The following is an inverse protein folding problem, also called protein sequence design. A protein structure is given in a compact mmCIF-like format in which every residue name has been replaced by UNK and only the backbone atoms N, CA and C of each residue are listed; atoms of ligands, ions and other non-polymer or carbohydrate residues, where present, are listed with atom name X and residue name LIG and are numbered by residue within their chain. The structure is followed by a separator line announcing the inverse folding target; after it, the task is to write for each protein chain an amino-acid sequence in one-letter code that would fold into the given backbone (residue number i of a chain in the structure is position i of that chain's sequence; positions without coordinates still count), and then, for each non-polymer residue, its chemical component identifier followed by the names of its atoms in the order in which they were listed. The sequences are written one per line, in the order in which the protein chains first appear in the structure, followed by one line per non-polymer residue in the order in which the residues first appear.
data_IF_965344248550
#
_entry.id   IF_965344248550
#
_cell.length_a   1.000
_cell.length_b   1.000
_cell.length_c   1.000
_cell.angle_alpha   90.00
_cell.angle_beta   90.00
_cell.angle_gamma   90.00
#
_symmetry.space_group_name_H-M   'P 1'
#
loop_
_entity.id
_entity.type
_entity.pdbx_description
1 polymer ?
#
# COMPACT_ATOMS: atom_id res chain seq x y z
N UNK A 1 10.95 3.90 -11.78
CA UNK A 1 11.46 3.92 -10.38
C UNK A 1 11.38 2.45 -10.10
N UNK A 2 13.06 2.10 -9.63
CA UNK A 2 12.85 0.41 -9.03
C UNK A 2 12.30 0.27 -8.25
N UNK A 3 12.14 1.49 -7.08
CA UNK A 3 12.02 1.54 -5.40
C UNK A 3 11.70 2.74 -5.14
N UNK A 4 10.81 3.30 -4.73
CA UNK A 4 10.29 4.90 -3.93
C UNK A 4 10.43 4.31 -2.31
N UNK A 5 10.74 6.06 -2.00
CA UNK A 5 11.27 6.07 -0.52
C UNK A 5 10.08 7.08 -0.08
N UNK A 6 9.56 6.66 0.50
CA UNK A 6 8.18 7.89 1.14
C UNK A 6 7.83 7.56 2.51
N UNK A 7 7.14 8.48 3.51
CA UNK A 7 6.38 8.33 4.28
C UNK A 7 4.88 8.49 3.86
N UNK A 8 4.43 8.82 2.93
CA UNK A 8 3.42 9.13 2.43
C UNK A 8 2.55 7.73 1.91
N UNK A 9 1.65 7.10 3.03
CA UNK A 9 0.83 5.98 2.82
C UNK A 9 0.05 5.67 1.71
N UNK A 10 -0.08 6.59 0.51
CA UNK A 10 -1.13 7.00 -0.12
C UNK A 10 -0.31 6.34 -1.81
N UNK A 11 1.05 6.57 -1.61
CA UNK A 11 2.06 6.32 -2.87
C UNK A 11 1.60 4.22 -2.88
N UNK A 12 1.38 3.52 -1.94
CA UNK A 12 1.20 2.60 -1.81
C UNK A 12 -0.06 2.43 -3.11
N UNK A 13 -1.30 3.50 -3.38
CA UNK A 13 -2.81 2.65 -4.31
C UNK A 13 -1.96 3.62 -5.61
N UNK A 14 -0.86 4.19 -5.67
CA UNK A 14 -0.59 4.70 -7.40
C UNK A 14 0.24 3.08 -7.93
N UNK A 15 -0.42 2.38 -7.49
CA UNK A 15 0.87 1.28 -8.30
C UNK A 15 2.35 0.79 -8.29
N UNK A 16 2.74 1.82 -7.44
CA UNK A 16 4.47 1.20 -7.46
C UNK A 16 4.40 -0.60 -6.89
N UNK A 17 5.78 -1.15 -7.63
CA UNK A 17 6.03 -2.28 -7.07
C UNK A 17 6.76 -2.32 -5.90
N UNK A 18 7.15 -1.49 -5.57
CA UNK A 18 8.40 -1.42 -3.98
C UNK A 18 8.01 0.01 -3.56
N UNK A 19 8.18 0.09 -2.22
CA UNK A 19 8.15 1.08 -1.57
C UNK A 19 8.89 0.97 0.11
N UNK A 20 9.79 1.86 0.53
CA UNK A 20 10.34 1.78 1.82
C UNK A 20 9.79 2.72 2.07
N UNK A 21 9.12 2.75 3.29
CA UNK A 21 8.46 3.46 4.22
C UNK A 21 9.62 3.88 5.28
N UNK A 22 9.51 4.88 6.27
CA UNK A 22 10.33 4.88 7.73
C UNK A 22 11.65 4.61 7.33
N UNK A 23 11.82 5.39 5.92
CA UNK A 23 13.78 5.32 6.19
C UNK A 23 14.56 6.13 7.09
N UNK A 24 15.23 5.53 8.03
CA UNK A 24 16.01 6.29 8.70
C UNK A 24 16.95 7.20 8.05
N UNK A 25 18.15 7.44 9.07
CA UNK A 25 19.31 8.66 8.43
C UNK A 25 20.41 7.65 7.93
N UNK A 26 20.43 5.99 8.24
CA UNK A 26 20.99 4.80 8.30
C UNK A 26 20.87 3.89 7.45
N UNK A 27 19.68 4.29 6.73
CA UNK A 27 19.39 3.32 5.42
C UNK A 27 18.12 2.66 6.06
N UNK A 28 17.99 2.11 7.15
CA UNK A 28 17.20 1.09 7.56
C UNK A 28 15.59 1.62 7.54
N UNK A 29 14.61 0.97 6.52
CA UNK A 29 13.22 1.10 6.48
C UNK A 29 12.52 -0.17 6.62
N UNK A 30 11.18 0.41 6.09
CA UNK A 30 10.02 -1.01 6.00
C UNK A 30 10.06 -0.97 4.47
N UNK A 31 10.35 -1.98 3.90
CA UNK A 31 9.85 -2.23 2.67
C UNK A 31 8.16 -2.96 2.44
N UNK A 32 7.50 -2.08 1.77
CA UNK A 32 6.66 -3.09 1.54
C UNK A 32 6.70 -3.65 -0.54
N UNK A 33 6.48 -4.65 -0.73
CA UNK A 33 5.80 -5.32 -1.88
C UNK A 33 4.53 -5.24 -2.28
N UNK A 34 4.25 -5.10 -3.55
CA UNK A 34 2.71 -5.44 -4.26
C UNK A 34 2.72 -6.66 -3.97
N UNK A 35 3.71 -7.41 -4.47
CA UNK A 35 3.35 -8.57 -5.22
C UNK A 35 3.11 -9.74 -3.12
N UNK A 36 3.65 -8.90 -2.70
CA UNK A 36 3.38 -9.61 -1.42
C UNK A 36 2.38 -9.17 -0.41
N UNK A 37 1.68 -8.30 -0.62
CA UNK A 37 0.17 -7.59 -0.41
C UNK A 37 -1.26 -9.04 0.27
N UNK A 38 -0.83 -9.58 -0.62
CA UNK A 38 -1.49 -11.00 -0.38
C UNK A 38 -1.11 -11.80 0.76
N UNK A 39 -0.22 -12.06 1.33
CA UNK A 39 0.32 -12.34 2.28
C UNK A 39 0.06 -11.60 3.42
N UNK A 40 -1.02 -10.83 3.95
CA UNK A 40 -0.94 -9.96 4.58
C UNK A 40 -2.70 -9.67 5.20
N UNK A 41 -2.85 -9.82 3.81
CA UNK A 41 -4.78 -9.90 3.58
C UNK A 41 -5.21 -11.48 3.84
N UNK A 42 -5.42 -11.45 5.44
CA UNK A 42 -6.07 -12.55 5.89
C UNK A 42 -7.94 -12.74 5.08
N UNK A 43 -7.48 -12.49 3.89
CA UNK A 43 -8.76 -12.91 2.97
C UNK A 43 -8.99 -14.04 2.87
N UNK A 44 -9.93 -14.94 3.44
CA UNK A 44 -10.08 -16.34 2.78
C UNK A 44 -11.02 -16.25 1.82
N UNK A 45 -10.34 -17.03 0.80
CA UNK A 45 -10.60 -17.91 -0.51
C UNK A 45 -11.58 -16.79 -1.43
N UNK A 46 -10.54 -15.30 -1.69
CA UNK A 46 -10.81 -14.83 -3.14
C UNK A 46 -9.31 -14.32 -3.83
N UNK A 47 -9.24 -14.40 -5.24
CA UNK A 47 -8.26 -13.68 -6.11
C UNK A 47 -8.49 -12.56 -5.45
N UNK A 48 -7.52 -12.11 -4.56
CA UNK A 48 -7.03 -10.41 -4.62
C UNK A 48 -6.51 -9.97 -5.54
N UNK A 49 -6.66 -8.61 -6.09
CA UNK A 49 -6.36 -8.08 -6.55
C UNK A 49 -5.84 -6.60 -6.62
N UNK A 50 -5.16 -5.89 -6.88
CA UNK A 50 -4.70 -4.69 -6.42
C UNK A 50 -5.44 -3.69 -6.57
N UNK A 51 -6.34 -3.39 -7.84
CA UNK A 51 -7.51 -3.21 -7.43
C UNK A 51 -8.35 -3.14 -6.63
N UNK A 52 -8.95 -4.32 -5.84
CA UNK A 52 -9.52 -4.69 -4.44
C UNK A 52 -8.94 -3.57 -3.43
N UNK A 53 -7.84 -4.17 -3.64
CA UNK A 53 -6.94 -3.03 -2.72
C UNK A 53 -7.19 -2.05 -2.51
N UNK A 54 -7.24 -1.30 -3.42
CA UNK A 54 -7.06 0.42 -4.09
C UNK A 54 -8.61 0.79 -3.71
N UNK A 55 -9.77 0.18 -3.89
CA UNK A 55 -10.93 0.27 -3.61
C UNK A 55 -11.23 0.24 -1.93
N UNK A 56 -10.47 -0.91 -1.51
CA UNK A 56 -10.52 -1.19 0.32
C UNK A 56 -10.04 0.40 0.68
N UNK A 57 -9.27 0.80 0.08
CA UNK A 57 -8.23 1.99 0.57
C UNK A 57 -9.25 3.24 0.54
N UNK A 58 -9.99 3.62 -0.60
CA UNK A 58 -10.61 4.74 -0.74
C UNK A 58 -11.74 4.58 0.03
N UNK A 59 -12.51 3.41 0.39
CA UNK A 59 -13.90 3.25 1.44
C UNK A 59 -13.24 3.66 2.74
N UNK A 60 -12.19 3.42 3.26
CA UNK A 60 -11.59 3.57 4.26
C UNK A 60 -10.99 5.17 4.43
N UNK A 61 -11.45 6.17 3.61
CA UNK A 61 -11.78 7.24 3.38
C UNK A 61 -9.62 7.80 3.38
N UNK A 62 -9.89 8.89 2.48
CA UNK A 62 -8.43 9.00 1.68
C UNK A 62 -8.83 10.61 1.27
N UNK A 63 -7.99 11.26 0.54
CA UNK A 63 -7.49 12.16 0.46
C UNK A 63 -8.91 12.96 -0.59
N UNK A 64 -9.03 12.01 -1.31
CA UNK A 64 -10.32 12.25 -2.70
C UNK A 64 -11.78 12.37 -1.59
N UNK A 65 -11.95 11.34 -0.98
CA UNK A 65 -13.34 10.94 -0.04
C UNK A 65 -13.36 10.76 1.39
N UNK A 66 -13.61 11.48 1.87
CA UNK A 66 -13.81 10.86 3.49
C UNK A 66 -14.30 9.37 3.71
N UNK A 67 -13.99 8.58 4.87
CA UNK A 67 -14.56 7.34 5.18
C UNK A 67 -16.21 7.28 5.14
N UNK A 68 -16.89 6.19 4.66
CA UNK A 68 -18.11 6.17 5.16
C UNK A 68 -18.29 5.92 6.51
N UNK A 69 -19.58 6.41 6.46
CA UNK A 69 -19.88 6.31 8.04
C UNK A 69 -20.06 5.09 8.40
#
# INVERSE_FOLDING_TARGET
ADIIVTEDSDLLLFGCDKIIFKMDFFGNGTLIEKSRLNEVMSIKGGFYTFEKFRHMCILSGCDYLPSIP
#
